data_IF_154480263283
#
_entry.id   IF_154480263283
#
_cell.length_a   1.000
_cell.length_b   1.000
_cell.length_c   1.000
_cell.angle_alpha   90.00
_cell.angle_beta   90.00
_cell.angle_gamma   90.00
#
_symmetry.space_group_name_H-M   'P 1'
#
loop_
_entity.id
_entity.type
_entity.pdbx_description
1 polymer ?
#
# COMPACT_ATOMS: atom_id res chain seq x y z
N UNK A 1 -8.04 2.14 9.38
CA UNK A 1 -6.69 1.78 10.01
C UNK A 1 -5.64 2.39 9.00
N UNK A 2 -4.14 2.63 9.53
CA UNK A 2 -3.94 3.98 8.57
C UNK A 2 -2.24 3.61 7.79
N UNK A 3 -2.04 2.87 8.65
CA UNK A 3 -0.65 2.32 7.85
C UNK A 3 -0.71 0.71 8.32
N UNK A 4 0.42 -0.13 7.35
CA UNK A 4 0.00 -1.53 7.35
C UNK A 4 2.13 -1.80 7.27
N UNK A 5 2.37 -2.85 8.30
CA UNK A 5 3.80 -3.09 7.20
C UNK A 5 4.95 -1.69 7.23
N UNK A 6 5.21 -1.97 6.17
CA UNK A 6 6.47 -0.73 5.30
C UNK A 6 5.80 0.34 5.00
N UNK A 7 4.63 0.30 4.79
CA UNK A 7 3.63 0.97 3.66
C UNK A 7 3.43 2.36 4.61
N UNK A 8 3.55 3.79 3.63
CA UNK A 8 3.21 4.86 4.36
C UNK A 8 4.82 5.75 5.06
N UNK A 9 4.60 6.83 4.79
CA UNK A 9 5.32 7.67 5.19
C UNK A 9 5.20 8.66 5.91
N UNK A 10 6.28 9.90 6.67
CA UNK A 10 6.25 10.95 7.07
C UNK A 10 7.18 12.18 6.61
N UNK A 11 6.97 13.38 6.97
CA UNK A 11 8.01 14.30 6.77
C UNK A 11 7.51 15.89 7.83
N UNK A 12 8.62 16.43 8.24
CA UNK A 12 8.61 17.41 8.48
C UNK A 12 9.28 18.53 7.56
N UNK A 13 8.98 19.41 7.66
CA UNK A 13 9.82 20.75 6.67
C UNK A 13 10.03 21.36 8.04
N UNK A 14 11.04 22.08 8.57
CA UNK A 14 11.75 23.40 9.15
C UNK A 14 12.74 23.65 8.81
N UNK A 15 13.09 25.41 8.85
CA UNK A 15 14.16 25.89 8.22
C UNK A 15 15.05 25.78 6.95
N UNK A 16 13.79 25.32 6.22
CA UNK A 16 14.91 24.58 4.70
C UNK A 16 15.43 23.69 4.46
N UNK A 17 15.12 22.69 5.63
CA UNK A 17 15.55 21.02 5.63
C UNK A 17 13.78 20.53 5.52
N UNK A 18 14.14 19.24 4.97
CA UNK A 18 13.75 18.37 5.24
C UNK A 18 13.63 17.33 5.67
N UNK A 19 12.48 16.67 6.85
CA UNK A 19 12.53 15.35 7.30
C UNK A 19 12.03 14.37 6.99
N UNK A 20 12.43 13.53 6.42
CA UNK A 20 11.76 12.30 5.64
C UNK A 20 12.06 10.78 6.21
N UNK A 21 11.10 10.15 6.72
CA UNK A 21 11.53 8.74 6.58
C UNK A 21 12.30 7.91 5.95
N UNK A 22 12.95 7.37 6.51
CA UNK A 22 14.02 6.72 5.62
C UNK A 22 13.74 5.31 5.44
N UNK A 23 13.88 4.53 3.77
CA UNK A 23 13.79 3.64 3.20
C UNK A 23 13.88 2.30 4.33
N UNK A 24 13.71 1.54 3.75
CA UNK A 24 12.84 0.47 4.65
C UNK A 24 13.16 0.12 6.28
N UNK A 25 12.38 1.30 6.90
CA UNK A 25 11.94 1.32 8.28
C UNK A 25 10.43 1.74 8.16
N UNK A 26 9.42 1.10 9.09
CA UNK A 26 8.39 1.07 9.55
C UNK A 26 8.24 1.73 10.57
N UNK A 27 6.81 2.62 10.23
CA UNK A 27 6.56 3.81 11.08
C UNK A 27 6.67 3.67 13.00
N UNK A 28 6.14 2.22 13.02
CA UNK A 28 6.43 1.65 14.06
C UNK A 28 7.90 1.66 14.94
N UNK A 29 8.98 1.86 14.18
CA UNK A 29 10.53 1.92 14.14
C UNK A 29 10.59 3.02 15.56
N UNK A 30 9.84 4.20 14.72
CA UNK A 30 10.42 5.50 15.37
C UNK A 30 9.91 5.40 16.84
N UNK A 31 9.07 4.31 17.67
CA UNK A 31 9.20 3.93 18.89
C UNK A 31 10.34 3.79 19.36
N UNK A 32 11.37 3.39 18.75
CA UNK A 32 12.60 2.37 19.55
C UNK A 32 13.95 3.10 18.99
N UNK A 33 13.54 3.95 17.42
CA UNK A 33 14.97 4.41 16.72
C UNK A 33 14.51 5.85 15.63
N UNK A 34 15.33 6.29 15.47
CA UNK A 34 15.37 7.38 14.71
C UNK A 34 15.17 6.80 13.48
N UNK A 35 14.66 7.11 12.64
CA UNK A 35 14.37 6.83 11.23
C UNK A 35 13.84 8.08 10.01
N UNK A 36 14.68 9.04 10.25
CA UNK A 36 14.50 10.11 9.55
C UNK A 36 15.77 10.45 9.01
N UNK A 37 15.29 11.14 7.52
CA UNK A 37 16.59 11.97 7.20
C UNK A 37 16.74 12.93 6.66
N UNK A 38 17.65 13.79 6.67
CA UNK A 38 17.54 14.85 6.74
C UNK A 38 17.85 15.69 5.26
N UNK A 39 17.24 16.01 4.26
CA UNK A 39 17.93 16.57 3.21
C UNK A 39 17.69 17.86 2.95
N UNK A 40 18.20 18.84 1.96
CA UNK A 40 17.87 20.33 1.54
C UNK A 40 16.83 20.26 1.04
N UNK A 41 15.85 20.96 1.28
CA UNK A 41 14.54 21.21 0.86
C UNK A 41 14.63 21.66 -0.42
N UNK A 42 15.11 22.70 -0.91
CA UNK A 42 15.20 23.87 -2.04
C UNK A 42 16.07 22.35 -3.24
N UNK A 43 17.35 21.70 -2.86
CA UNK A 43 17.43 20.77 -3.50
C UNK A 43 16.92 20.05 -3.77
N UNK A 44 16.19 19.40 -3.13
CA UNK A 44 14.88 18.31 -3.33
C UNK A 44 13.85 18.83 -4.57
N UNK A 45 13.03 20.14 -4.15
CA UNK A 45 12.60 20.67 -4.90
C UNK A 45 12.34 20.72 -6.68
N UNK A 46 13.68 21.25 -6.53
CA UNK A 46 14.71 21.50 -8.27
C UNK A 46 14.03 20.31 -8.23
N UNK A 47 14.98 19.14 -7.91
CA UNK A 47 15.22 17.66 -8.77
C UNK A 47 14.08 16.90 -8.76
N UNK A 48 12.94 17.32 -7.97
CA UNK A 48 11.49 16.80 -8.55
C UNK A 48 11.18 17.50 -9.78
N UNK A 49 11.28 19.07 -10.13
CA UNK A 49 11.13 19.69 -10.86
C UNK A 49 11.51 19.19 -12.83
N UNK A 50 13.04 18.61 -11.98
CA UNK A 50 13.90 17.78 -13.16
C UNK A 50 13.87 16.70 -13.39
N UNK A 51 12.45 15.83 -12.92
CA UNK A 51 12.01 14.54 -13.21
C UNK A 51 13.19 13.78 -12.28
N UNK A 52 14.04 14.23 -11.19
CA UNK A 52 14.81 13.05 -10.29
C UNK A 52 13.97 12.33 -9.56
N UNK A 53 14.03 11.24 -8.99
CA UNK A 53 14.09 10.08 -8.16
C UNK A 53 14.58 9.93 -6.82
N UNK A 54 15.64 9.93 -6.92
CA UNK A 54 17.38 9.31 -6.10
C UNK A 54 17.80 10.59 -5.86
N UNK A 55 17.64 11.34 -4.37
CA UNK A 55 17.42 12.57 -3.54
C UNK A 55 19.01 11.81 -2.69
N UNK A 56 19.51 10.99 -2.58
CA UNK A 56 20.43 10.37 -1.47
C UNK A 56 22.07 11.35 -1.80
N UNK A 57 22.02 12.14 -2.75
CA UNK A 57 23.18 13.09 -2.89
C UNK A 57 22.65 14.29 -1.95
N UNK A 58 20.68 14.77 -1.52
CA UNK A 58 21.06 15.97 -1.17
C UNK A 58 20.72 15.63 0.51
N UNK A 59 21.27 14.54 1.04
CA UNK A 59 21.50 14.70 2.64
C UNK A 59 22.18 14.98 3.21
N UNK A 60 21.86 15.37 4.22
CA UNK A 60 23.14 16.61 5.11
C UNK A 60 23.57 15.86 5.88
N UNK A 61 24.51 16.55 6.28
CA UNK A 61 26.20 15.50 6.73
C UNK A 61 25.31 15.32 8.21
N UNK A 62 25.13 16.36 9.00
CA UNK A 62 24.28 16.39 9.69
C UNK A 62 22.91 15.40 10.57
N UNK A 63 22.29 14.60 9.51
CA UNK A 63 21.69 13.94 9.57
C UNK A 63 22.24 12.59 10.49
N UNK A 64 21.77 12.41 11.57
CA UNK A 64 22.29 11.00 12.58
C UNK A 64 21.38 9.78 12.17
N UNK A 65 21.44 9.38 10.78
CA UNK A 65 21.02 8.31 10.58
C UNK A 65 22.03 8.11 8.53
N UNK A 66 22.55 6.72 9.24
CA UNK A 66 22.82 5.89 7.46
C UNK A 66 21.75 5.80 6.78
N UNK A 67 20.63 6.64 6.40
CA UNK A 67 19.61 6.27 6.03
C UNK A 67 19.56 6.37 4.57
N UNK A 68 19.29 5.45 3.37
CA UNK A 68 18.65 6.14 2.19
C UNK A 68 17.02 6.75 1.89
N UNK A 69 17.30 7.99 1.49
CA UNK A 69 15.73 8.44 2.00
C UNK A 69 14.66 8.04 1.26
N UNK A 70 13.34 8.02 1.24
CA UNK A 70 11.49 7.45 1.13
C UNK A 70 12.19 7.68 -0.27
N UNK A 71 11.73 6.80 -1.52
CA UNK A 71 11.32 6.93 -2.64
C UNK A 71 9.89 8.08 -2.94
N UNK A 72 9.41 8.36 -1.89
CA UNK A 72 8.22 9.09 -2.21
C UNK A 72 8.86 10.68 -1.33
N UNK A 73 10.10 10.82 -1.18
CA UNK A 73 10.42 11.70 -0.97
C UNK A 73 9.71 13.07 -1.53
N UNK A 74 9.52 12.87 -3.12
CA UNK A 74 9.05 14.07 -3.78
C UNK A 74 7.79 14.35 -3.29
N UNK A 75 6.79 13.35 -3.24
CA UNK A 75 5.23 13.66 -2.84
C UNK A 75 5.71 14.64 -1.49
N UNK A 76 6.55 14.11 -0.71
CA UNK A 76 6.56 14.90 0.69
C UNK A 76 7.27 16.21 0.67
N UNK A 77 7.82 16.79 -0.62
CA UNK A 77 9.04 18.10 -0.84
C UNK A 77 7.72 18.99 -1.21
N UNK A 78 6.49 18.37 -2.32
CA UNK A 78 6.07 19.07 -3.44
C UNK A 78 4.67 19.68 -2.13
N UNK A 79 4.14 18.73 -1.43
CA UNK A 79 3.17 19.59 -0.26
C UNK A 79 3.51 20.76 -0.04
N UNK A 80 2.74 21.63 0.12
CA UNK A 80 2.98 22.92 0.69
C UNK A 80 3.40 23.11 2.50
N UNK A 81 2.88 21.51 3.11
CA UNK A 81 2.46 22.24 4.04
C UNK A 81 4.04 21.35 5.27
N UNK A 82 3.86 22.35 6.39
CA UNK A 82 5.01 21.71 7.18
C UNK A 82 4.86 20.32 7.38
N UNK A 83 4.18 19.76 8.16
CA UNK A 83 4.14 18.13 8.46
C UNK A 83 3.07 17.81 6.97
N UNK A 84 3.31 16.26 6.55
CA UNK A 84 2.80 15.58 5.74
C UNK A 84 3.18 13.93 6.31
N UNK A 85 1.99 13.42 5.71
CA UNK A 85 1.72 12.08 6.25
C UNK A 85 1.19 11.70 5.22
N UNK A 86 1.56 10.31 4.22
CA UNK A 86 0.99 9.48 3.70
C UNK A 86 0.97 8.20 4.28
N UNK A 87 -0.34 8.04 3.91
CA UNK A 87 -0.80 6.45 4.68
C UNK A 87 -1.65 5.77 3.86
N UNK A 88 -1.74 4.30 3.90
CA UNK A 88 -2.26 3.36 2.95
C UNK A 88 -3.59 3.04 3.84
N UNK A 89 -4.44 4.10 3.66
CA UNK A 89 -5.45 4.43 4.87
C UNK A 89 -6.77 3.48 3.99
N UNK A 90 -7.00 2.38 4.41
CA UNK A 90 -7.64 1.20 4.07
C UNK A 90 -9.18 1.68 3.32
N UNK A 91 -10.05 2.64 3.80
CA UNK A 91 -11.13 3.07 3.76
C UNK A 91 -11.29 4.22 2.39
N UNK A 92 -9.67 4.96 2.68
CA UNK A 92 -9.69 5.63 1.37
C UNK A 92 -9.21 5.02 0.13
N UNK A 93 -8.14 3.95 0.38
CA UNK A 93 -8.27 2.94 -0.80
C UNK A 93 -9.41 2.12 -1.52
N UNK A 94 -10.33 1.46 -0.50
CA UNK A 94 -11.62 1.62 -0.81
C UNK A 94 -12.40 1.96 -1.32
N UNK A 95 -12.56 3.70 -0.87
CA UNK A 95 -13.02 4.52 -1.98
C UNK A 95 -12.90 5.15 -3.02
N UNK A 96 -11.35 5.04 -3.35
CA UNK A 96 -10.59 5.18 -4.58
C UNK A 96 -10.53 4.29 -5.32
N UNK A 97 -10.97 2.91 -5.01
CA UNK A 97 -11.52 1.51 -5.93
C UNK A 97 -12.73 1.59 -6.24
N UNK A 98 -13.42 2.52 -5.79
CA UNK A 98 -15.16 2.85 -6.52
C UNK A 98 -14.81 3.54 -7.94
N UNK A 99 -15.79 2.75 -9.18
CA UNK A 99 -16.26 3.83 -10.23
C UNK A 99 -17.09 5.36 -9.62
N UNK A 100 -17.30 5.35 -8.33
CA UNK A 100 -18.32 6.68 -8.21
C UNK A 100 -17.29 7.28 -6.83
N UNK A 101 -16.08 7.07 -6.99
CA UNK A 101 -15.11 7.50 -6.03
C UNK A 101 -15.54 9.30 -5.44
N UNK A 102 -15.35 10.13 -6.82
CA UNK A 102 -15.71 11.76 -6.44
C UNK A 102 -16.74 11.90 -6.06
N UNK A 103 -17.96 10.89 -6.73
CA UNK A 103 -19.24 11.50 -5.74
C UNK A 103 -19.17 10.74 -4.41
N UNK A 104 -18.60 9.88 -3.80
CA UNK A 104 -18.50 9.84 -2.31
C UNK A 104 -17.47 10.50 -1.81
N UNK A 105 -16.56 11.08 -2.52
CA UNK A 105 -15.71 11.83 -1.57
C UNK A 105 -16.05 13.20 -1.66
N UNK A 106 -16.79 13.57 -2.16
CA UNK A 106 -17.78 15.12 -2.42
C UNK A 106 -18.92 14.50 -1.52
N UNK A 107 -19.77 13.79 -1.59
CA UNK A 107 -20.61 13.87 -0.59
C UNK A 107 -20.04 13.40 0.99
N UNK A 108 -19.17 12.86 1.47
CA UNK A 108 -18.59 12.32 2.98
C UNK A 108 -17.54 13.42 3.43
N UNK A 109 -16.97 14.54 2.66
CA UNK A 109 -15.79 15.06 2.95
C UNK A 109 -15.89 16.77 2.88
N UNK A 110 -17.20 17.14 3.10
CA UNK A 110 -17.63 18.34 3.28
C UNK A 110 -16.90 18.91 4.26
N UNK A 111 -16.16 20.34 4.02
CA UNK A 111 -15.49 21.38 4.88
C UNK A 111 -14.57 20.85 4.74
N UNK A 112 -13.53 19.67 3.99
CA UNK A 112 -12.18 19.60 3.62
C UNK A 112 -11.38 19.40 2.82
N UNK A 113 -10.62 20.45 2.15
CA UNK A 113 -10.25 20.78 0.85
C UNK A 113 -9.32 19.57 0.81
N UNK A 114 -9.81 18.86 -0.64
CA UNK A 114 -9.24 17.57 -1.28
C UNK A 114 -9.41 17.31 -2.73
N UNK A 115 -8.17 16.69 -2.81
CA UNK A 115 -7.92 16.39 -4.64
C UNK A 115 -7.82 14.67 -4.20
N UNK A 116 -8.47 14.17 -5.89
CA UNK A 116 -7.78 13.21 -6.14
C UNK A 116 -6.97 12.60 -7.51
N UNK A 117 -5.83 11.65 -7.33
CA UNK A 117 -5.70 12.03 -8.57
C UNK A 117 -5.67 10.38 -9.28
N UNK A 118 -5.46 10.58 -10.41
CA UNK A 118 -5.31 8.91 -11.59
C UNK A 118 -4.36 7.96 -10.80
N UNK A 119 -4.50 7.06 -11.33
CA UNK A 119 -3.27 5.88 -10.47
C UNK A 119 -2.22 6.44 -11.43
N UNK A 120 -1.10 6.67 -10.86
CA UNK A 120 0.19 6.82 -11.43
C UNK A 120 1.12 6.17 -10.53
N UNK A 121 2.47 5.72 -11.44
CA UNK A 121 3.53 4.71 -10.87
C UNK A 121 4.32 5.19 -9.50
N UNK A 122 3.83 4.93 -7.92
CA UNK A 122 4.65 5.59 -7.29
C UNK A 122 6.27 6.35 -7.50
N UNK A 123 6.85 7.13 -7.49
CA UNK A 123 7.62 7.85 -7.65
C UNK A 123 7.80 9.18 -8.65
N UNK A 124 8.81 9.17 -9.32
CA UNK A 124 8.41 11.14 -10.23
C UNK A 124 7.13 10.62 -10.68
N UNK A 125 6.18 9.76 -11.46
CA UNK A 125 5.19 10.69 -12.22
C UNK A 125 3.98 10.61 -11.05
N UNK A 126 3.89 9.41 -10.21
CA UNK A 126 3.03 10.43 -9.09
C UNK A 126 3.02 11.76 -8.27
N UNK A 127 4.38 12.18 -8.33
CA UNK A 127 5.41 12.97 -7.94
C UNK A 127 4.21 14.31 -9.24
N UNK A 128 4.54 14.38 -9.89
CA UNK A 128 3.82 15.34 -10.99
C UNK A 128 2.69 15.29 -11.33
N UNK A 129 1.85 14.00 -10.96
CA UNK A 129 0.64 13.84 -11.10
C UNK A 129 -0.20 14.61 -9.66
N UNK A 130 0.65 14.61 -8.69
CA UNK A 130 -0.31 15.96 -7.32
C UNK A 130 0.49 17.35 -7.71
N UNK A 131 1.21 17.45 -8.38
CA UNK A 131 2.17 18.81 -8.51
C UNK A 131 0.88 19.78 -9.31
N UNK A 132 0.46 18.72 -10.39
CA UNK A 132 -0.73 19.34 -11.38
C UNK A 132 -1.75 20.13 -10.31
N UNK A 133 -2.47 18.90 -9.31
CA UNK A 133 -3.48 19.51 -8.45
C UNK A 133 -3.20 20.68 -7.76
N UNK A 134 -2.33 20.73 -7.11
CA UNK A 134 -1.44 21.24 -6.52
C UNK A 134 -1.42 22.77 -6.43
N UNK A 135 -1.33 23.15 -7.97
CA UNK A 135 -1.16 24.25 -9.00
C UNK A 135 -2.72 24.43 -9.30
N UNK A 136 -3.45 24.32 -9.03
CA UNK A 136 -5.34 24.47 -9.19
C UNK A 136 -5.37 25.02 -8.22
N UNK A 137 -5.43 23.99 -6.73
CA UNK A 137 -5.97 24.96 -5.60
C UNK A 137 -4.89 24.03 -4.91
N UNK A 138 -4.71 24.27 -3.23
CA UNK A 138 -3.69 23.87 -2.62
C UNK A 138 -4.11 22.70 -1.63
N UNK A 139 -4.75 21.17 -1.97
CA UNK A 139 -5.66 20.49 -0.79
C UNK A 139 -4.94 20.46 0.15
N UNK A 140 -5.77 19.98 1.19
CA UNK A 140 -5.00 19.35 2.67
C UNK A 140 -4.80 18.16 2.63
N UNK A 141 -5.67 17.32 1.75
CA UNK A 141 -5.79 15.88 1.41
C UNK A 141 -5.14 15.68 -0.19
N UNK A 142 -4.65 14.68 -0.86
CA UNK A 142 -5.26 14.25 -1.84
C UNK A 142 -4.84 12.71 -1.86
N UNK A 143 -5.78 12.19 -2.53
CA UNK A 143 -6.35 10.66 -2.42
C UNK A 143 -5.50 10.30 -3.71
N UNK A 144 -5.00 9.11 -3.85
CA UNK A 144 -3.76 8.56 -5.04
C UNK A 144 -4.91 7.20 -5.47
N UNK A 145 -5.24 7.26 -6.70
CA UNK A 145 -6.24 5.98 -7.32
C UNK A 145 -5.20 5.03 -6.58
N UNK A 146 -5.93 4.01 -6.50
CA UNK A 146 -5.44 2.62 -6.25
C UNK A 146 -3.78 2.72 -5.39
N UNK A 147 -3.79 3.55 -4.69
CA UNK A 147 -2.34 3.47 -3.83
C UNK A 147 -2.64 3.93 -2.00
N UNK A 148 -3.14 5.55 -1.86
CA UNK A 148 -3.00 5.80 -0.03
C UNK A 148 -4.01 7.08 -0.59
N UNK A 149 -3.43 7.63 0.74
CA UNK A 149 -4.06 9.21 1.14
C UNK A 149 -3.09 9.74 1.69
N UNK A 150 -2.63 11.07 1.20
CA UNK A 150 -1.32 11.70 1.61
C UNK A 150 -2.11 13.38 2.16
N UNK A 151 -2.01 13.44 3.40
CA UNK A 151 -2.56 14.82 3.89
C UNK A 151 -1.33 15.50 4.55
N UNK A 152 -1.49 16.73 4.62
CA UNK A 152 -0.37 18.15 5.06
C UNK A 152 -1.32 18.94 6.24
N UNK A 153 -0.90 19.14 7.32
CA UNK A 153 -0.57 20.33 7.79
C UNK A 153 0.45 21.13 8.69
N UNK A 154 0.05 21.68 9.50
CA UNK A 154 0.69 22.67 10.28
C UNK A 154 1.89 21.74 11.40
N UNK A 155 0.80 20.93 12.26
CA UNK A 155 1.37 20.02 13.20
C UNK A 155 0.87 18.41 12.65
N UNK A 156 1.68 17.84 13.21
CA UNK A 156 1.73 15.97 13.28
C UNK A 156 0.20 15.86 13.78
N UNK A 157 0.05 16.59 15.22
CA UNK A 157 -1.19 16.34 15.56
C UNK A 157 -2.45 16.47 14.64
N UNK A 158 -2.35 17.62 14.06
CA UNK A 158 -3.33 18.38 12.93
C UNK A 158 -3.83 17.38 12.38
N UNK A 159 -2.07 16.54 11.33
CA UNK A 159 -2.44 15.59 10.16
C UNK A 159 -2.94 14.33 10.26
N UNK A 160 -2.77 14.12 11.65
CA UNK A 160 -3.31 12.45 12.67
C UNK A 160 -5.30 12.52 12.33
N UNK A 161 -5.61 14.17 13.05
CA UNK A 161 -6.73 13.79 13.08
C UNK A 161 -7.61 14.68 12.09
N UNK A 162 -7.16 15.14 11.44
CA UNK A 162 -7.57 15.21 9.55
C UNK A 162 -7.65 13.82 9.08
N UNK A 163 -6.25 12.65 8.82
CA UNK A 163 -6.62 11.72 8.26
C UNK A 163 -7.35 10.45 9.20
N UNK A 164 -7.64 10.64 10.96
CA UNK A 164 -8.37 10.17 11.53
C UNK A 164 -10.34 10.56 11.18
N UNK A 165 -10.22 11.81 11.15
CA UNK A 165 -11.54 12.11 10.51
C UNK A 165 -11.98 11.66 9.18
N UNK A 166 -11.17 12.03 7.94
CA UNK A 166 -11.41 11.20 7.09
C UNK A 166 -11.48 9.71 6.94
N UNK A 167 -10.74 8.70 7.23
CA UNK A 167 -11.57 7.25 7.06
C UNK A 167 -12.58 7.26 8.16
N UNK A 168 -12.98 7.70 8.96
CA UNK A 168 -14.20 8.22 9.68
C UNK A 168 -15.21 8.31 8.80
N UNK A 169 -14.99 9.02 8.47
CA UNK A 169 -16.24 9.35 7.45
C UNK A 169 -16.72 8.42 6.11
N UNK A 170 -14.90 8.17 5.83
CA UNK A 170 -15.26 7.20 4.56
C UNK A 170 -15.74 5.61 4.86
N UNK A 171 -15.91 5.38 6.14
CA UNK A 171 -16.36 4.06 6.84
C UNK A 171 -17.35 3.23 5.74
N UNK A 172 -16.93 1.75 5.68
CA UNK A 172 -17.70 1.23 5.08
C UNK A 172 -18.50 -0.32 6.13
N UNK A 173 -19.36 -0.41 5.57
CA UNK A 173 -19.89 -1.23 6.39
C UNK A 173 -18.83 -2.79 6.08
N UNK A 174 -18.39 -3.35 7.18
CA UNK A 174 -17.70 -4.50 7.26
C UNK A 174 -18.58 -5.50 7.40
N UNK A 175 -19.19 -6.14 6.04
CA UNK A 175 -20.10 -7.38 6.08
C UNK A 175 -19.18 -8.89 5.87
N UNK A 176 -18.46 -9.02 7.53
CA UNK A 176 -17.46 -10.12 7.30
C UNK A 176 -18.70 -11.31 6.86
N UNK A 177 -18.45 -12.45 5.95
CA UNK A 177 -19.33 -13.40 6.11
C UNK A 177 -19.78 -14.67 7.25
N UNK A 178 -20.97 -15.04 8.25
CA UNK A 178 -20.94 -15.20 9.34
C UNK A 178 -20.67 -17.28 9.60
N UNK A 179 -19.93 -17.64 8.13
CA UNK A 179 -19.60 -19.07 7.72
C UNK A 179 -17.95 -19.01 8.95
N UNK A 180 -17.79 -20.22 9.88
CA UNK A 180 -16.80 -20.72 10.50
C UNK A 180 -16.44 -21.27 9.45
N UNK A 181 -14.75 -20.44 10.07
CA UNK A 181 -13.59 -20.89 8.81
C UNK A 181 -13.06 -22.10 8.78
N UNK A 182 -12.95 -22.67 9.41
CA UNK A 182 -12.40 -24.09 9.81
C UNK A 182 -12.68 -25.40 9.51
N UNK A 183 -12.57 -25.92 8.14
CA UNK A 183 -13.16 -27.37 7.80
C UNK A 183 -11.90 -28.13 8.80
N UNK A 184 -12.14 -29.43 8.78
CA UNK A 184 -10.77 -30.26 10.11
C UNK A 184 -10.08 -31.02 8.96
N UNK A 185 -10.38 -30.84 7.75
CA UNK A 185 -9.62 -32.18 7.07
C UNK A 185 -8.91 -30.72 5.77
N UNK A 186 -7.88 -30.31 6.04
CA UNK A 186 -6.80 -29.30 5.08
C UNK A 186 -5.96 -29.89 4.57
N UNK A 187 -5.63 -30.53 3.61
CA UNK A 187 -4.59 -30.95 2.88
C UNK A 187 -3.39 -30.58 3.41
N UNK A 188 -2.44 -31.16 3.09
CA UNK A 188 -0.58 -30.29 2.95
C UNK A 188 -0.63 -30.25 1.47
N UNK A 189 0.11 -28.90 1.85
CA UNK A 189 0.32 -28.33 0.15
C UNK A 189 1.87 -27.99 0.13
N UNK A 190 2.72 -28.38 -0.18
CA UNK A 190 3.96 -28.02 -0.28
C UNK A 190 4.31 -26.68 -0.46
N UNK A 191 5.25 -26.10 0.26
CA UNK A 191 5.64 -24.76 -0.03
C UNK A 191 4.63 -24.00 0.41
N UNK A 192 3.48 -24.24 1.18
CA UNK A 192 2.32 -23.21 1.75
C UNK A 192 1.92 -23.57 2.83
N UNK A 193 1.09 -22.74 3.91
CA UNK A 193 0.49 -22.77 5.14
C UNK A 193 -0.84 -22.39 4.78
N UNK A 194 -1.77 -23.04 5.84
CA UNK A 194 -3.19 -22.42 5.59
C UNK A 194 -2.90 -21.18 6.30
N UNK A 195 -3.67 -20.29 6.24
CA UNK A 195 -3.84 -19.39 7.44
C UNK A 195 -4.34 -19.02 7.91
N UNK A 196 -4.72 -18.78 9.77
CA UNK A 196 -5.81 -18.62 10.12
C UNK A 196 -6.93 -17.61 10.89
N UNK A 197 -6.27 -16.66 9.83
CA UNK A 197 -7.03 -15.53 10.24
C UNK A 197 -8.74 -16.58 9.62
N UNK A 198 -9.57 -15.95 10.10
CA UNK A 198 -11.23 -16.20 9.96
C UNK A 198 -11.56 -15.30 9.23
N UNK A 199 -11.90 -13.85 8.79
CA UNK A 199 -11.56 -13.09 7.92
C UNK A 199 -10.89 -13.44 6.68
N UNK A 200 -10.00 -13.77 6.20
CA UNK A 200 -9.23 -14.17 5.11
C UNK A 200 -9.54 -15.23 4.84
N UNK A 201 -9.89 -16.33 5.57
CA UNK A 201 -10.20 -17.43 5.25
C UNK A 201 -11.84 -17.48 4.90
N UNK A 202 -12.56 -16.97 5.61
CA UNK A 202 -13.93 -16.60 5.29
C UNK A 202 -14.27 -16.28 3.27
N UNK A 203 -13.15 -15.86 2.59
CA UNK A 203 -13.41 -15.27 1.61
C UNK A 203 -13.14 -16.77 0.66
N UNK A 204 -12.48 -17.54 0.77
CA UNK A 204 -12.52 -18.95 0.41
C UNK A 204 -14.01 -19.79 -0.03
N UNK A 205 -15.02 -19.31 0.82
CA UNK A 205 -16.16 -19.56 0.57
C UNK A 205 -17.09 -18.55 0.39
N UNK A 206 -17.03 -16.94 -0.08
CA UNK A 206 -17.66 -16.07 -1.13
C UNK A 206 -16.79 -15.51 -2.23
N UNK A 207 -16.66 -16.51 -3.26
CA UNK A 207 -16.65 -16.02 -4.89
C UNK A 207 -15.73 -14.72 -5.19
N UNK A 208 -17.43 -14.11 -4.62
CA UNK A 208 -18.01 -13.11 -4.94
C UNK A 208 -16.87 -12.08 -4.46
N UNK A 209 -16.74 -12.33 -3.34
CA UNK A 209 -15.74 -11.39 -2.86
C UNK A 209 -13.87 -11.62 -3.16
N UNK A 210 -13.99 -12.67 -2.92
CA UNK A 210 -12.52 -13.11 -3.25
C UNK A 210 -12.18 -12.93 -4.71
N UNK A 211 -12.52 -13.12 -5.62
CA UNK A 211 -12.51 -12.71 -7.49
C UNK A 211 -12.04 -11.07 -7.30
N UNK A 212 -12.52 -9.99 -6.52
CA UNK A 212 -11.92 -8.95 -6.19
C UNK A 212 -10.55 -9.26 -6.48
N UNK A 213 -10.01 -9.83 -6.04
CA UNK A 213 -8.42 -9.80 -4.89
C UNK A 213 -7.97 -10.91 -6.31
N UNK A 214 -8.30 -11.42 -7.17
CA UNK A 214 -7.64 -12.57 -7.97
C UNK A 214 -7.72 -12.07 -9.34
N UNK A 215 -8.76 -11.12 -9.63
CA UNK A 215 -8.68 -10.81 -11.15
C UNK A 215 -7.03 -9.57 -11.39
N UNK A 216 -6.70 -8.98 -10.95
CA UNK A 216 -5.41 -8.13 -10.72
C UNK A 216 -5.05 -7.58 -9.60
N UNK A 217 -4.06 -6.74 -9.62
CA UNK A 217 -3.64 -6.45 -8.49
C UNK A 217 -4.72 -4.77 -8.25
N UNK A 218 -4.72 -4.75 -6.93
CA UNK A 218 -5.54 -3.22 -6.53
C UNK A 218 -4.87 -2.36 -6.06
N UNK A 219 -3.22 -2.91 -5.70
CA UNK A 219 -2.87 -1.48 -5.51
C UNK A 219 -1.46 -1.99 -5.42
N UNK A 220 -0.19 -0.86 -5.71
CA UNK A 220 0.97 -1.15 -6.02
C UNK A 220 2.37 -2.39 -5.02
N UNK A 221 1.77 -1.67 -3.96
CA UNK A 221 2.18 -2.85 -2.93
C UNK A 221 2.02 -4.10 -3.11
N UNK A 222 0.94 -4.51 -3.64
CA UNK A 222 0.33 -6.11 -3.85
C UNK A 222 1.06 -6.93 -4.58
N UNK A 223 1.67 -5.94 -6.02
CA UNK A 223 2.64 -6.47 -7.00
C UNK A 223 3.78 -6.71 -6.07
N UNK A 224 4.01 -5.68 -5.59
CA UNK A 224 5.69 -5.66 -5.34
C UNK A 224 5.82 -6.99 -3.74
N UNK A 225 4.73 -6.73 -2.84
CA UNK A 225 5.39 -7.47 -1.73
C UNK A 225 4.58 -9.12 -1.89
N UNK A 226 3.60 -9.53 -3.21
CA UNK A 226 3.15 -10.73 -3.31
C UNK A 226 3.51 -10.95 -4.64
N UNK A 227 3.93 -10.08 -5.89
CA UNK A 227 4.07 -10.76 -6.99
C UNK A 227 3.04 -10.66 -7.80
N UNK A 228 1.71 -10.10 -7.24
CA UNK A 228 0.85 -10.34 -8.24
C UNK A 228 -0.97 -10.23 -7.29
N UNK A 229 -1.47 -10.33 -8.14
CA UNK A 229 -2.98 -10.48 -7.80
C UNK A 229 -3.01 -11.54 -6.40
N UNK A 230 -4.05 -12.44 -5.34
CA UNK A 230 -4.17 -13.78 -5.42
C UNK A 230 -4.73 -14.61 -6.29
N UNK A 231 -4.58 -16.22 -6.11
CA UNK A 231 -4.94 -17.09 -7.24
C UNK A 231 -6.56 -17.50 -6.20
N UNK A 232 -7.10 -17.73 -7.36
CA UNK A 232 -8.47 -18.47 -6.81
C UNK A 232 -8.38 -20.23 -7.75
N UNK A 233 -8.21 -21.10 -6.92
CA UNK A 233 -8.36 -22.68 -7.26
C UNK A 233 -9.81 -23.25 -6.70
N UNK A 234 -10.52 -23.80 -7.71
CA UNK A 234 -11.64 -24.55 -6.75
C UNK A 234 -10.94 -25.89 -6.14
N UNK A 235 -9.75 -26.45 -6.17
CA UNK A 235 -9.59 -27.82 -5.78
C UNK A 235 -7.96 -27.32 -5.27
N UNK A 236 -7.47 -28.29 -4.27
CA UNK A 236 -5.86 -28.28 -4.12
C UNK A 236 -5.30 -28.90 -5.45
N UNK A 237 -5.90 -30.13 -6.11
CA UNK A 237 -5.31 -30.99 -7.32
C UNK A 237 -4.86 -29.99 -8.66
N UNK A 238 -6.36 -28.91 -8.18
CA UNK A 238 -5.51 -28.12 -9.66
C UNK A 238 -4.76 -26.99 -8.94
N UNK A 239 -4.02 -26.55 -8.24
CA UNK A 239 -2.57 -25.77 -7.52
C UNK A 239 -1.79 -26.11 -8.33
N UNK A 240 -1.34 -27.68 -9.02
CA UNK A 240 0.22 -27.88 -9.33
C UNK A 240 0.02 -27.16 -10.51
N UNK A 241 -1.01 -26.82 -11.74
CA UNK A 241 -1.03 -26.47 -12.68
C UNK A 241 -1.04 -25.36 -12.43
N UNK A 242 -1.73 -24.14 -11.77
CA UNK A 242 -2.05 -23.06 -11.67
C UNK A 242 -0.76 -22.59 -11.45
N UNK A 243 0.48 -23.51 -10.29
CA UNK A 243 1.21 -22.86 -9.57
C UNK A 243 2.53 -22.87 -10.72
N UNK A 244 2.71 -23.76 -12.16
CA UNK A 244 3.41 -23.87 -13.02
C UNK A 244 3.30 -23.03 -14.22
N UNK A 245 2.06 -22.28 -13.99
CA UNK A 245 1.47 -21.13 -15.29
C UNK A 245 1.86 -19.99 -14.51
N UNK A 246 1.67 -19.67 -13.26
CA UNK A 246 2.01 -18.81 -12.61
C UNK A 246 3.64 -18.12 -12.70
N UNK A 247 4.28 -19.37 -11.94
CA UNK A 247 5.78 -19.34 -11.82
C UNK A 247 6.07 -18.98 -13.34
N UNK A 248 6.00 -19.70 -14.66
CA UNK A 248 6.24 -19.08 -16.03
C UNK A 248 5.94 -17.75 -16.33
N UNK A 249 4.69 -16.78 -15.92
CA UNK A 249 4.56 -15.84 -16.47
C UNK A 249 4.98 -14.90 -15.12
N UNK A 250 5.25 -14.73 -14.42
CA UNK A 250 5.93 -13.52 -13.38
C UNK A 250 7.30 -14.33 -12.76
N UNK A 251 7.80 -15.57 -12.63
CA UNK A 251 9.16 -16.15 -12.01
C UNK A 251 8.99 -15.98 -10.49
N UNK A 252 8.00 -16.22 -9.72
CA UNK A 252 7.84 -16.14 -8.38
C UNK A 252 6.29 -17.17 -8.18
N UNK A 253 6.20 -18.03 -7.23
CA UNK A 253 4.99 -18.93 -7.28
C UNK A 253 3.94 -17.42 -6.62
N UNK A 254 2.60 -17.70 -7.01
CA UNK A 254 1.49 -17.27 -6.25
C UNK A 254 1.64 -17.05 -4.15
N UNK A 255 1.78 -15.94 -3.77
CA UNK A 255 2.22 -15.74 -2.69
C UNK A 255 0.56 -15.83 -1.66
N UNK A 256 -0.63 -15.71 -2.08
CA UNK A 256 -1.88 -16.11 -1.23
C UNK A 256 -2.87 -16.52 -2.47
N UNK A 257 -3.32 -17.59 -2.04
CA UNK A 257 -4.03 -18.50 -3.01
C UNK A 257 -5.36 -18.45 -1.81
N UNK A 258 -6.86 -18.42 -2.75
CA UNK A 258 -8.12 -19.20 -2.04
C UNK A 258 -8.68 -20.46 -2.84
N UNK A 259 -8.94 -21.43 -1.80
CA UNK A 259 -9.06 -22.35 -2.32
C UNK A 259 -10.72 -22.52 -1.71
N UNK A 260 -11.43 -22.96 -2.70
CA UNK A 260 -13.13 -23.10 -2.71
C UNK A 260 -13.59 -23.90 -1.83
N UNK A 261 -14.23 -23.26 -0.69
CA UNK A 261 -14.75 -23.90 0.40
C UNK A 261 -13.47 -24.99 1.56
N UNK A 262 -12.34 -24.30 1.21
CA UNK A 262 -11.48 -24.68 2.68
C UNK A 262 -10.63 -23.33 2.60
N UNK A 263 -10.58 -22.35 2.28
CA UNK A 263 -9.33 -21.50 3.07
C UNK A 263 -8.60 -20.86 2.38
N UNK A 264 -7.76 -20.02 2.79
CA UNK A 264 -6.52 -19.68 2.37
C UNK A 264 -5.22 -19.55 2.57
N UNK A 265 -4.52 -19.90 1.41
CA UNK A 265 -3.25 -20.31 1.59
C UNK A 265 -2.12 -19.66 1.26
N UNK A 266 -0.86 -19.27 1.88
CA UNK A 266 -0.01 -18.51 2.08
C UNK A 266 1.40 -19.04 1.78
N UNK A 267 2.22 -18.57 0.88
CA UNK A 267 3.20 -19.29 0.34
C UNK A 267 4.10 -19.37 1.68
N UNK A 268 5.15 -19.86 1.99
CA UNK A 268 6.06 -19.77 3.19
C UNK A 268 7.17 -18.60 3.45
N UNK A 269 7.49 -17.93 2.00
CA UNK A 269 8.74 -17.28 2.12
C UNK A 269 7.82 -16.01 2.18
N UNK A 270 6.11 -15.75 2.15
CA UNK A 270 5.67 -14.82 2.71
C UNK A 270 6.45 -13.76 3.85
N UNK A 271 7.30 -12.82 3.80
CA UNK A 271 7.89 -12.45 4.74
C UNK A 271 6.84 -10.92 5.67
N UNK A 272 7.20 -10.42 6.82
CA UNK A 272 6.03 -9.65 7.85
C UNK A 272 5.65 -8.15 6.68
N UNK A 273 5.94 -8.24 5.88
CA UNK A 273 5.79 -7.01 4.65
C UNK A 273 4.60 -7.70 3.58
N UNK A 274 4.80 -8.78 3.34
CA UNK A 274 3.75 -9.48 2.18
C UNK A 274 2.73 -9.96 3.64
N UNK A 275 2.67 -10.31 4.60
CA UNK A 275 1.78 -10.27 5.67
C UNK A 275 0.80 -9.44 6.16
N UNK A 276 1.33 -8.53 6.13
CA UNK A 276 0.80 -6.66 6.43
C UNK A 276 -0.20 -6.74 4.92
N UNK A 277 0.12 -6.75 3.76
CA UNK A 277 -0.68 -6.84 2.67
C UNK A 277 -1.69 -7.48 2.42
N UNK A 278 -1.48 -9.18 2.69
CA UNK A 278 -2.60 -9.89 2.99
C UNK A 278 -3.71 -9.01 4.00
N UNK A 279 -3.18 -8.94 4.83
CA UNK A 279 -4.10 -8.50 6.14
C UNK A 279 -4.72 -7.04 5.27
N UNK A 280 -4.08 -6.17 4.41
CA UNK A 280 -5.00 -5.44 3.65
C UNK A 280 -5.78 -5.07 2.71
N UNK A 281 -5.63 -6.74 1.99
CA UNK A 281 -6.30 -7.20 0.75
C UNK A 281 -7.77 -7.98 1.34
N UNK A 282 -7.19 -8.70 2.67
CA UNK A 282 -8.88 -9.15 3.44
C UNK A 282 -9.63 -8.45 3.92
N UNK A 283 -9.04 -6.57 4.23
CA UNK A 283 -10.14 -5.77 4.87
C UNK A 283 -10.51 -4.74 3.40
N UNK A 284 -9.96 -4.98 2.44
CA UNK A 284 -10.48 -4.36 1.39
C UNK A 284 -11.70 -5.44 0.82
N UNK A 285 -11.47 -6.58 0.44
CA UNK A 285 -12.72 -7.11 0.29
C UNK A 285 -13.67 -7.39 1.03
N UNK A 286 -13.51 -7.15 2.39
CA UNK A 286 -14.62 -7.23 3.46
C UNK A 286 -15.60 -5.63 3.39
N UNK A 287 -14.69 -5.03 2.53
CA UNK A 287 -15.42 -3.71 2.80
C UNK A 287 -16.00 -3.51 1.43
N UNK A 288 -15.21 -3.95 0.19
CA UNK A 288 -15.84 -3.26 -1.32
C UNK A 288 -17.55 -4.15 -1.46
N UNK A 289 -18.35 -3.28 -1.54
CA UNK A 289 -19.66 -3.72 -2.31
C UNK A 289 -19.80 -4.71 -2.89
N UNK A 290 -20.15 -6.16 -3.28
CA UNK A 290 -20.44 -6.70 -3.73
C UNK A 290 -20.67 -6.72 -5.11
N UNK A 291 -21.19 -5.74 -5.50
CA UNK A 291 -22.28 -5.45 -7.06
C UNK A 291 -20.63 -4.56 -7.29
N UNK A 292 -20.25 -3.88 -6.86
CA UNK A 292 -18.63 -3.25 -7.34
C UNK A 292 -17.52 -4.20 -7.89
N UNK A 293 -17.26 -3.61 -9.41
CA UNK A 293 -15.94 -4.38 -9.91
C UNK A 293 -14.89 -2.94 -9.31
N UNK A 294 -14.09 -2.94 -8.80
CA UNK A 294 -13.39 -2.02 -8.28
C UNK A 294 -12.29 -2.20 -9.81
N UNK A 295 -11.96 -0.74 -9.08
CA UNK A 295 -10.90 -0.23 -10.24
C UNK A 295 -9.33 -0.96 -9.75
N UNK A 296 -8.45 -1.41 -11.11
CA UNK A 296 -7.44 -2.19 -10.96
C UNK A 296 -6.34 -1.34 -11.65
N UNK A 297 -5.16 -2.03 -11.25
CA UNK A 297 -3.95 -1.76 -11.69
C UNK A 297 -3.85 -2.23 -13.12
N UNK A 298 -3.49 -1.60 -14.26
CA UNK A 298 -3.43 -2.39 -15.82
C UNK A 298 -2.00 -3.42 -15.81
N UNK A 299 -1.72 -4.03 -16.43
CA UNK A 299 -0.78 -5.09 -16.83
C UNK A 299 -0.01 -4.89 -16.81
N UNK A 300 0.16 -3.60 -17.55
CA UNK A 300 1.93 -2.41 -17.89
C UNK A 300 2.31 -2.14 -16.98
N UNK A 301 1.33 -1.37 -15.65
CA UNK A 301 1.53 -1.09 -14.28
C UNK A 301 1.93 -1.90 -13.98
N UNK A 302 1.47 -3.07 -13.49
CA UNK A 302 2.18 -4.59 -12.53
C UNK A 302 3.53 -4.41 -13.45
N UNK A 303 3.62 -4.99 -14.62
CA UNK A 303 5.18 -5.13 -15.19
C UNK A 303 5.95 -3.76 -14.69
N UNK A 304 5.72 -2.93 -14.99
CA UNK A 304 6.39 -1.47 -14.26
C UNK A 304 6.60 -1.91 -13.06
N UNK A 305 6.32 -2.35 -11.74
CA UNK A 305 6.09 -2.59 -10.44
C UNK A 305 7.24 -3.64 -10.40
N UNK A 306 7.38 -5.11 -10.80
CA UNK A 306 7.94 -6.05 -10.95
C UNK A 306 9.43 -6.04 -10.88
N UNK A 307 9.83 -5.32 -12.02
CA UNK A 307 10.97 -4.73 -12.37
C UNK A 307 11.65 -3.83 -11.94
N UNK A 308 11.07 -2.88 -10.70
CA UNK A 308 11.52 -1.73 -10.11
C UNK A 308 12.68 -2.36 -8.70
N UNK A 309 14.02 -1.25 -9.09
CA UNK A 309 15.09 -1.51 -8.71
C UNK A 309 15.10 -1.13 -7.31
N UNK A 310 14.21 0.12 -6.65
CA UNK A 310 14.43 0.70 -5.45
C UNK A 310 13.52 0.37 -4.62
N UNK A 311 12.85 -1.20 -5.30
CA UNK A 311 11.40 -1.70 -4.63
C UNK A 311 12.59 -3.01 -4.12
N UNK A 312 12.99 -3.71 -4.64
CA UNK A 312 14.18 -5.14 -4.84
C UNK A 312 14.42 -4.47 -3.21
N UNK A 313 15.47 -3.53 -3.07
CA UNK A 313 15.68 -2.97 -1.89
C UNK A 313 15.36 -2.91 -0.81
N UNK A 314 14.11 -2.52 -0.69
CA UNK A 314 13.06 -2.48 0.52
C UNK A 314 12.94 -4.11 0.89
N UNK A 315 12.22 -5.04 0.01
CA UNK A 315 12.13 -6.43 -0.31
C UNK A 315 13.44 -7.20 0.85
N UNK A 316 14.50 -6.93 0.13
CA UNK A 316 15.94 -7.43 1.17
C UNK A 316 15.92 -6.78 2.46
N UNK A 317 15.58 -5.60 3.00
CA UNK A 317 15.91 -5.34 4.04
C UNK A 317 14.43 -6.07 5.09
N UNK A 318 13.01 -5.91 4.36
CA UNK A 318 12.56 -6.68 4.94
C UNK A 318 12.67 -7.98 5.25
N UNK A 319 13.02 -9.06 4.28
CA UNK A 319 13.67 -10.13 4.55
C UNK A 319 14.64 -10.35 5.65
N UNK A 320 15.41 -9.62 5.88
CA UNK A 320 16.18 -9.65 6.68
C UNK A 320 15.74 -9.60 8.45
N UNK A 321 14.24 -8.25 8.34
CA UNK A 321 13.30 -8.70 9.90
C UNK A 321 12.82 -9.54 10.02
N UNK A 322 12.50 -10.84 9.30
CA UNK A 322 11.81 -11.92 9.03
C UNK A 322 12.88 -13.18 9.37
N UNK A 323 14.25 -12.57 10.04
CA UNK A 323 15.41 -13.52 10.04
C UNK A 323 15.58 -13.50 10.99
N UNK A 324 15.66 -11.99 11.49
CA UNK A 324 16.20 -11.68 13.32
C UNK A 324 15.17 -11.91 14.16
N UNK A 325 14.22 -12.24 13.99
CA UNK A 325 12.51 -12.65 14.75
C UNK A 325 12.44 -13.78 15.33
N UNK A 326 13.30 -15.09 14.87
CA UNK A 326 13.11 -16.04 15.35
C UNK A 326 14.19 -16.70 16.58
#
# INVERSE_FOLDING_TARGET
>A
MLVQGGGGNASLKEGGILHVKSSGTWMSDALKRDIFVSLDLAGVRKGVKAGEEDFSSLVLPSAQGDGRPSIETALHAIMPHAVVIHAHAVNSICTTLLPSAVERLTQKLGGIRWAIVPYAKPGADLARAIQDVLEADAPDVVFMSNHGVVAGGASAREVEERLRDVESRLSFDQTVSSQPAVQADRPDVAGYRWHDDAGLGALAFDPSRAQKLCRRALVPDQVVYLGGPAVWSETVEDLSDIRAEWLRSRGVEPRLVFVSGLGALVHEDVGSGGMSMIFLLGEIAHRLPITVVPSMLSVEDELKLLNWDAEKYRQALDAQRGSAGN
#
